data_IF_920343973444
#
_entry.id   IF_920343973444
#
_cell.length_a   1.000
_cell.length_b   1.000
_cell.length_c   1.000
_cell.angle_alpha   90.00
_cell.angle_beta   90.00
_cell.angle_gamma   90.00
#
_symmetry.space_group_name_H-M   'P 1'
#
loop_
_entity.id
_entity.type
_entity.pdbx_description
1 polymer ?
2 polymer ?
3 non-polymer ?
#
# COMPACT_ATOMS: atom_id res chain seq x y z
N UNK A 1 -34.44 29.13 43.79
CA UNK A 1 -33.99 29.04 42.41
C UNK A 1 -34.08 30.38 41.68
N UNK A 2 -32.91 30.95 41.39
CA UNK A 2 -32.78 32.11 40.52
C UNK A 2 -32.61 31.62 39.09
N UNK A 3 -31.86 32.38 38.28
CA UNK A 3 -31.42 31.87 36.99
C UNK A 3 -30.70 30.54 37.16
N UNK A 4 -31.01 29.59 36.29
CA UNK A 4 -30.31 28.31 36.24
C UNK A 4 -29.92 28.04 34.80
N UNK A 5 -28.73 27.50 34.59
CA UNK A 5 -28.17 27.36 33.25
C UNK A 5 -28.33 25.95 32.71
N UNK A 25 -42.47 18.80 46.72
CA UNK A 25 -42.02 17.46 47.03
C UNK A 25 -40.88 17.00 46.13
N UNK A 26 -41.00 15.75 45.64
CA UNK A 26 -39.99 15.15 44.79
C UNK A 26 -40.43 13.80 44.27
N UNK A 27 -40.40 13.63 42.94
CA UNK A 27 -40.62 12.32 42.34
C UNK A 27 -39.74 12.14 41.10
N UNK A 28 -38.50 12.61 41.19
CA UNK A 28 -37.57 12.53 40.08
C UNK A 28 -37.15 11.09 39.84
N UNK A 29 -36.42 10.88 38.74
CA UNK A 29 -35.95 9.56 38.36
C UNK A 29 -34.46 9.53 38.01
N UNK A 30 -33.74 10.63 38.24
CA UNK A 30 -32.30 10.68 37.96
C UNK A 30 -31.57 11.34 39.12
N UNK A 31 -31.90 12.61 39.40
CA UNK A 31 -31.22 13.36 40.45
C UNK A 31 -31.68 12.84 41.82
N UNK A 32 -30.74 12.33 42.60
CA UNK A 32 -31.03 11.88 43.96
C UNK A 32 -31.37 13.07 44.85
N UNK A 33 -32.62 13.26 45.26
CA UNK A 33 -33.01 14.49 45.97
C UNK A 33 -32.75 14.38 47.47
N UNK A 34 -31.70 15.09 47.91
CA UNK A 34 -31.41 15.11 49.35
C UNK A 34 -32.53 15.78 50.13
N UNK A 35 -33.20 16.76 49.53
CA UNK A 35 -34.33 17.43 50.14
C UNK A 35 -35.18 18.10 49.08
N UNK A 36 -35.29 19.43 49.17
CA UNK A 36 -35.92 20.19 48.08
C UNK A 36 -35.09 20.07 46.81
N UNK A 37 -35.71 20.48 45.70
CA UNK A 37 -35.01 20.49 44.42
C UNK A 37 -35.56 21.63 43.58
N UNK A 38 -34.71 22.12 42.68
CA UNK A 38 -35.07 23.23 41.81
C UNK A 38 -35.68 22.75 40.50
N UNK A 39 -35.65 21.45 40.20
CA UNK A 39 -36.04 20.97 38.89
C UNK A 39 -37.07 19.85 38.97
N UNK A 40 -37.96 19.82 37.99
CA UNK A 40 -39.06 18.88 37.89
C UNK A 40 -38.64 17.69 37.03
N UNK A 41 -39.59 16.77 36.81
CA UNK A 41 -39.34 15.61 35.95
C UNK A 41 -39.08 16.04 34.51
N UNK A 42 -39.61 17.18 34.09
CA UNK A 42 -39.51 17.62 32.71
C UNK A 42 -38.15 18.26 32.44
N UNK A 43 -37.69 19.11 33.37
CA UNK A 43 -36.34 19.66 33.26
C UNK A 43 -35.29 18.57 33.44
N UNK A 44 -35.62 17.50 34.18
CA UNK A 44 -34.73 16.37 34.28
C UNK A 44 -34.57 15.67 32.93
N UNK A 45 -35.65 15.58 32.15
CA UNK A 45 -35.57 14.97 30.82
C UNK A 45 -34.80 15.86 29.85
N UNK A 46 -34.97 17.18 29.99
CA UNK A 46 -34.12 18.11 29.25
C UNK A 46 -32.65 17.80 29.51
N UNK A 47 -32.26 17.81 30.79
CA UNK A 47 -30.87 17.53 31.16
C UNK A 47 -30.39 16.19 30.62
N UNK A 48 -31.29 15.22 30.45
CA UNK A 48 -30.88 13.90 29.95
C UNK A 48 -30.50 13.97 28.47
N UNK A 49 -31.33 14.63 27.65
CA UNK A 49 -31.04 14.70 26.22
C UNK A 49 -29.81 15.55 25.94
N UNK A 50 -29.60 16.63 26.69
CA UNK A 50 -28.41 17.44 26.48
C UNK A 50 -27.14 16.72 26.94
N UNK A 51 -27.26 15.77 27.87
CA UNK A 51 -26.12 14.91 28.17
C UNK A 51 -25.77 14.03 26.97
N UNK A 52 -26.79 13.42 26.36
CA UNK A 52 -26.58 12.65 25.13
C UNK A 52 -25.92 13.50 24.05
N UNK A 53 -26.48 14.69 23.80
CA UNK A 53 -25.90 15.58 22.81
C UNK A 53 -24.46 15.97 23.18
N UNK A 54 -24.21 16.20 24.47
CA UNK A 54 -22.89 16.62 24.89
C UNK A 54 -21.87 15.50 24.72
N UNK A 55 -22.21 14.28 25.13
CA UNK A 55 -21.30 13.15 24.97
C UNK A 55 -20.94 12.93 23.51
N UNK A 56 -21.96 13.03 22.64
CA UNK A 56 -21.78 12.87 21.21
C UNK A 56 -20.80 13.90 20.64
N UNK A 57 -21.01 15.18 20.96
CA UNK A 57 -20.12 16.22 20.49
C UNK A 57 -18.69 15.95 20.97
N UNK A 58 -18.54 15.55 22.23
CA UNK A 58 -17.22 15.27 22.77
C UNK A 58 -16.57 14.11 22.04
N UNK A 59 -17.32 13.03 21.83
CA UNK A 59 -16.80 11.89 21.06
C UNK A 59 -16.40 12.32 19.66
N UNK A 60 -17.25 13.12 19.00
CA UNK A 60 -16.93 13.69 17.70
C UNK A 60 -15.59 14.40 17.71
N UNK A 61 -15.41 15.32 18.66
CA UNK A 61 -14.17 16.09 18.74
C UNK A 61 -12.98 15.18 18.99
N UNK A 62 -13.17 14.11 19.76
CA UNK A 62 -12.08 13.18 20.02
C UNK A 62 -11.62 12.49 18.75
N UNK A 63 -12.56 12.14 17.87
CA UNK A 63 -12.28 11.34 16.69
C UNK A 63 -12.05 12.15 15.43
N UNK A 64 -12.20 13.48 15.47
CA UNK A 64 -12.22 14.25 14.23
C UNK A 64 -10.86 14.26 13.54
N UNK A 65 -9.80 14.55 14.30
CA UNK A 65 -8.48 14.70 13.69
C UNK A 65 -8.00 13.40 13.07
N UNK A 66 -8.20 12.28 13.77
CA UNK A 66 -7.83 10.98 13.21
C UNK A 66 -8.69 10.64 12.00
N UNK A 67 -9.99 10.94 12.08
CA UNK A 67 -10.88 10.64 10.97
C UNK A 67 -10.48 11.38 9.71
N UNK A 68 -10.11 12.66 9.85
CA UNK A 68 -9.68 13.44 8.69
C UNK A 68 -8.35 12.95 8.15
N UNK A 69 -7.45 12.50 9.02
CA UNK A 69 -6.16 11.99 8.56
C UNK A 69 -6.34 10.81 7.61
N UNK A 70 -7.18 9.84 8.00
CA UNK A 70 -7.35 8.66 7.17
C UNK A 70 -8.20 8.98 5.93
N UNK A 71 -9.11 9.96 6.04
CA UNK A 71 -9.88 10.39 4.88
C UNK A 71 -8.96 11.03 3.86
N UNK A 72 -8.06 11.92 4.33
CA UNK A 72 -7.04 12.49 3.47
C UNK A 72 -6.33 11.43 2.63
N UNK A 73 -5.65 10.50 3.31
CA UNK A 73 -4.75 9.57 2.62
C UNK A 73 -5.51 8.57 1.79
N UNK A 74 -6.72 8.17 2.21
CA UNK A 74 -7.54 7.29 1.39
C UNK A 74 -7.86 7.94 0.04
N UNK A 75 -8.09 9.25 0.04
CA UNK A 75 -8.39 9.94 -1.20
C UNK A 75 -7.13 10.11 -2.07
N UNK A 76 -5.99 10.38 -1.44
CA UNK A 76 -4.75 10.56 -2.21
C UNK A 76 -4.29 9.23 -2.79
N UNK A 77 -4.19 8.20 -1.95
CA UNK A 77 -3.66 6.91 -2.39
C UNK A 77 -4.55 6.28 -3.46
N UNK A 78 -5.86 6.49 -3.37
CA UNK A 78 -6.76 5.95 -4.38
C UNK A 78 -6.49 6.55 -5.74
N UNK A 79 -6.26 7.86 -5.79
CA UNK A 79 -5.95 8.51 -7.06
C UNK A 79 -4.56 8.16 -7.54
N UNK A 80 -3.59 8.09 -6.62
CA UNK A 80 -2.23 7.73 -6.99
C UNK A 80 -2.20 6.34 -7.63
N UNK A 81 -2.30 5.03 -9.36
CA UNK A 81 -2.13 3.79 -10.11
C UNK A 81 -2.70 3.90 -11.51
N UNK A 82 -3.83 4.59 -11.67
CA UNK A 82 -4.42 4.79 -12.99
C UNK A 82 -3.48 5.60 -13.88
N UNK A 83 -2.76 6.55 -13.29
CA UNK A 83 -1.77 7.32 -14.04
C UNK A 83 -0.65 6.42 -14.53
N UNK A 84 -0.17 5.51 -13.66
CA UNK A 84 0.91 4.62 -14.02
C UNK A 84 0.51 3.70 -15.17
N UNK A 85 -0.76 3.28 -15.22
CA UNK A 85 -1.21 2.40 -16.29
C UNK A 85 -1.33 3.16 -17.60
N UNK A 86 -1.90 4.38 -17.55
CA UNK A 86 -1.99 5.20 -18.76
C UNK A 86 -0.60 5.49 -19.34
N UNK A 87 0.36 5.83 -18.47
CA UNK A 87 1.70 6.14 -18.94
C UNK A 87 2.34 4.92 -19.59
N UNK A 88 2.19 3.75 -18.97
CA UNK A 88 2.77 2.54 -19.55
C UNK A 88 2.12 2.21 -20.89
N UNK A 89 0.81 2.42 -21.01
CA UNK A 89 0.12 2.12 -22.26
C UNK A 89 0.68 2.97 -23.40
N UNK A 90 0.82 4.27 -23.16
CA UNK A 90 1.29 5.17 -24.20
C UNK A 90 2.75 4.91 -24.55
N UNK A 91 3.58 4.64 -23.54
CA UNK A 91 4.96 4.27 -23.80
C UNK A 91 5.03 3.00 -24.65
N UNK A 92 4.24 1.99 -24.28
CA UNK A 92 4.21 0.75 -25.04
C UNK A 92 3.67 0.98 -26.45
N UNK A 93 2.65 1.82 -26.59
CA UNK A 93 2.15 2.16 -27.92
C UNK A 93 3.20 2.89 -28.73
N UNK A 94 3.91 3.84 -28.11
CA UNK A 94 4.93 4.61 -28.83
C UNK A 94 6.09 3.73 -29.26
N UNK A 95 6.51 2.81 -28.39
CA UNK A 95 7.63 1.93 -28.73
C UNK A 95 7.27 1.04 -29.92
N UNK A 96 6.03 0.57 -29.99
CA UNK A 96 5.58 -0.20 -31.14
C UNK A 96 5.57 0.65 -32.40
N UNK A 97 5.00 1.86 -32.29
CA UNK A 97 4.96 2.77 -33.44
C UNK A 97 6.36 3.04 -33.98
N UNK A 98 7.34 3.14 -33.09
CA UNK A 98 8.70 3.53 -33.46
C UNK A 98 9.55 2.36 -33.94
N UNK A 99 9.36 1.18 -33.37
CA UNK A 99 10.21 0.03 -33.68
C UNK A 99 9.53 -1.01 -34.56
N UNK A 100 8.20 -1.14 -34.49
CA UNK A 100 7.48 -2.12 -35.30
C UNK A 100 6.33 -1.45 -36.07
N UNK A 101 6.62 -0.45 -36.91
CA UNK A 101 5.53 0.24 -37.62
C UNK A 101 4.71 -0.69 -38.50
N UNK A 102 5.31 -1.78 -38.98
CA UNK A 102 4.57 -2.78 -39.75
C UNK A 102 3.50 -3.48 -38.91
N UNK A 103 3.60 -3.42 -37.59
CA UNK A 103 2.61 -4.05 -36.72
C UNK A 103 1.48 -3.10 -36.34
N UNK A 104 1.56 -1.81 -36.71
CA UNK A 104 0.46 -0.90 -36.45
C UNK A 104 -0.49 -0.87 -37.65
N UNK A 105 -1.79 -0.56 -37.45
CA UNK A 105 -2.42 -0.14 -36.19
C UNK A 105 -2.86 -1.28 -35.29
N UNK A 106 -2.65 -2.53 -35.71
CA UNK A 106 -3.10 -3.67 -34.92
C UNK A 106 -2.50 -3.66 -33.52
N UNK A 107 -1.24 -3.25 -33.41
CA UNK A 107 -0.60 -3.18 -32.10
C UNK A 107 -1.29 -2.18 -31.19
N UNK A 108 -1.68 -1.02 -31.74
CA UNK A 108 -2.45 -0.03 -31.00
C UNK A 108 -3.74 -0.61 -30.43
N UNK A 109 -4.23 -1.70 -31.00
CA UNK A 109 -5.46 -2.31 -30.54
C UNK A 109 -5.23 -3.37 -29.46
N UNK A 110 -4.26 -4.27 -29.64
CA UNK A 110 -4.07 -5.28 -28.60
C UNK A 110 -3.29 -4.75 -27.40
N UNK A 111 -2.49 -3.69 -27.58
CA UNK A 111 -1.90 -3.02 -26.43
C UNK A 111 -3.00 -2.37 -25.60
N UNK A 112 -3.93 -1.69 -26.28
CA UNK A 112 -5.06 -1.10 -25.57
C UNK A 112 -5.91 -2.14 -24.87
N UNK A 113 -6.16 -3.27 -25.53
CA UNK A 113 -6.93 -4.34 -24.88
C UNK A 113 -6.25 -4.80 -23.60
N UNK A 114 -4.93 -4.89 -23.60
CA UNK A 114 -4.21 -5.45 -22.46
C UNK A 114 -4.22 -4.48 -21.29
N UNK A 115 -3.86 -3.22 -21.53
CA UNK A 115 -3.79 -2.26 -20.44
C UNK A 115 -5.18 -1.88 -19.92
N UNK A 116 -6.20 -1.97 -20.78
CA UNK A 116 -7.57 -1.85 -20.28
C UNK A 116 -7.86 -2.89 -19.22
N UNK A 117 -7.52 -4.15 -19.51
CA UNK A 117 -7.71 -5.21 -18.52
C UNK A 117 -6.81 -5.03 -17.30
N UNK A 118 -5.63 -4.42 -17.48
CA UNK A 118 -4.75 -4.16 -16.34
C UNK A 118 -5.45 -3.29 -15.31
N UNK A 119 -5.96 -2.14 -15.74
CA UNK A 119 -6.67 -1.25 -14.83
C UNK A 119 -7.90 -1.94 -14.24
N UNK A 120 -8.67 -2.63 -15.08
CA UNK A 120 -9.84 -3.35 -14.59
C UNK A 120 -9.47 -4.36 -13.51
N UNK A 121 -8.39 -5.12 -13.73
CA UNK A 121 -7.96 -6.10 -12.74
C UNK A 121 -7.50 -5.41 -11.47
N UNK A 122 -6.84 -4.26 -11.60
CA UNK A 122 -6.37 -3.52 -10.44
C UNK A 122 -7.55 -3.12 -9.57
N UNK A 123 -8.64 -2.70 -10.20
CA UNK A 123 -9.78 -2.12 -9.50
C UNK A 123 -10.84 -3.17 -9.13
N UNK A 124 -10.48 -4.46 -9.13
CA UNK A 124 -11.31 -5.49 -8.54
C UNK A 124 -12.17 -6.28 -9.52
N UNK A 125 -12.14 -5.97 -10.81
CA UNK A 125 -12.94 -6.72 -11.77
C UNK A 125 -12.44 -8.16 -11.87
N UNK A 126 -13.33 -9.04 -12.33
CA UNK A 126 -12.99 -10.46 -12.53
C UNK A 126 -12.20 -10.55 -13.83
N UNK A 127 -10.89 -10.38 -13.72
CA UNK A 127 -9.98 -10.46 -14.86
C UNK A 127 -8.91 -11.49 -14.54
N UNK A 128 -8.67 -12.41 -15.47
CA UNK A 128 -7.67 -13.46 -15.29
C UNK A 128 -6.39 -13.02 -16.01
N UNK A 129 -5.31 -12.86 -15.25
CA UNK A 129 -4.08 -12.29 -15.81
C UNK A 129 -3.56 -13.15 -16.96
N UNK A 130 -3.61 -14.48 -16.80
CA UNK A 130 -3.08 -15.37 -17.84
C UNK A 130 -3.77 -15.12 -19.18
N UNK A 131 -4.99 -14.58 -19.15
CA UNK A 131 -5.69 -14.21 -20.37
C UNK A 131 -4.99 -13.04 -21.04
N UNK A 132 -5.01 -11.88 -20.38
CA UNK A 132 -4.42 -10.64 -20.88
C UNK A 132 -3.12 -10.91 -21.62
N UNK A 133 -2.23 -11.67 -20.99
CA UNK A 133 -1.00 -12.11 -21.64
C UNK A 133 -1.32 -13.01 -22.85
N UNK A 134 -2.21 -13.98 -22.67
CA UNK A 134 -2.47 -14.94 -23.75
C UNK A 134 -3.23 -14.29 -24.90
N UNK A 135 -4.25 -13.48 -24.60
CA UNK A 135 -4.93 -12.71 -25.64
C UNK A 135 -3.94 -11.79 -26.35
N UNK A 136 -3.03 -11.18 -25.59
CA UNK A 136 -2.03 -10.31 -26.17
C UNK A 136 -1.18 -11.05 -27.20
N UNK A 137 -0.67 -12.23 -26.82
CA UNK A 137 0.16 -13.00 -27.73
C UNK A 137 -0.66 -13.70 -28.81
N UNK A 138 -1.93 -14.02 -28.53
CA UNK A 138 -2.80 -14.54 -29.58
C UNK A 138 -3.12 -13.48 -30.62
N UNK A 139 -3.24 -12.22 -30.19
CA UNK A 139 -3.46 -11.15 -31.15
C UNK A 139 -2.16 -10.74 -31.82
N UNK A 140 -1.03 -10.94 -31.15
CA UNK A 140 0.23 -10.43 -31.67
C UNK A 140 0.77 -11.32 -32.78
N UNK A 141 0.68 -12.65 -32.60
CA UNK A 141 1.35 -13.54 -33.53
C UNK A 141 0.85 -13.44 -34.97
N UNK A 142 -0.46 -13.40 -35.25
CA UNK A 142 -0.89 -13.31 -36.66
C UNK A 142 -0.29 -12.12 -37.38
N UNK A 143 -0.21 -10.95 -36.74
CA UNK A 143 0.32 -9.78 -37.44
C UNK A 143 1.83 -9.88 -37.61
N UNK A 144 2.53 -10.52 -36.67
CA UNK A 144 3.95 -10.82 -36.89
C UNK A 144 4.11 -11.72 -38.11
N UNK A 145 3.35 -12.81 -38.15
CA UNK A 145 3.45 -13.76 -39.25
C UNK A 145 3.20 -13.08 -40.58
N UNK A 146 2.11 -12.31 -40.66
CA UNK A 146 1.69 -11.76 -41.95
C UNK A 146 2.57 -10.57 -42.35
N UNK A 147 2.98 -9.74 -41.39
CA UNK A 147 3.66 -8.48 -41.68
C UNK A 147 5.17 -8.53 -41.52
N UNK A 148 5.72 -9.34 -40.62
CA UNK A 148 7.15 -9.37 -40.36
C UNK A 148 7.85 -10.59 -40.98
N UNK A 149 7.29 -11.78 -40.77
CA UNK A 149 7.94 -13.01 -41.22
C UNK A 149 7.69 -13.26 -42.70
N UNK A 150 6.43 -13.22 -43.12
CA UNK A 150 6.04 -13.57 -44.49
C UNK A 150 5.17 -12.47 -45.07
N UNK A 151 5.74 -11.30 -45.36
CA UNK A 151 4.94 -10.19 -45.91
C UNK A 151 4.42 -10.53 -47.30
N UNK A 152 3.10 -10.60 -47.43
CA UNK A 152 2.47 -10.96 -48.69
C UNK A 152 2.53 -12.45 -48.97
N UNK A 158 -6.36 -12.76 -43.80
CA UNK A 158 -7.57 -12.24 -43.17
C UNK A 158 -8.53 -13.37 -42.82
N UNK A 159 -8.70 -14.30 -43.76
CA UNK A 159 -9.49 -15.50 -43.47
C UNK A 159 -8.68 -16.49 -42.65
N UNK A 160 -7.36 -16.40 -42.71
CA UNK A 160 -6.47 -17.39 -42.10
C UNK A 160 -6.06 -16.94 -40.69
N UNK A 161 -6.76 -15.95 -40.12
CA UNK A 161 -6.38 -15.41 -38.82
C UNK A 161 -6.50 -16.45 -37.71
N UNK A 162 -7.59 -17.21 -37.71
CA UNK A 162 -7.88 -18.08 -36.56
C UNK A 162 -6.94 -19.27 -36.49
N UNK A 163 -6.50 -19.79 -37.64
CA UNK A 163 -5.49 -20.84 -37.66
C UNK A 163 -4.22 -20.38 -36.96
N UNK A 164 -3.76 -19.15 -37.28
CA UNK A 164 -2.53 -18.63 -36.71
C UNK A 164 -2.68 -18.37 -35.21
N UNK A 165 -3.88 -17.98 -34.77
CA UNK A 165 -4.13 -17.81 -33.34
C UNK A 165 -4.03 -19.14 -32.61
N UNK A 166 -4.47 -20.23 -33.24
CA UNK A 166 -4.36 -21.56 -32.65
C UNK A 166 -2.96 -22.13 -32.74
N UNK A 167 -2.29 -21.90 -33.87
CA UNK A 167 -0.92 -22.38 -34.04
C UNK A 167 0.05 -21.65 -33.12
N UNK A 168 -0.30 -20.44 -32.66
CA UNK A 168 0.53 -19.73 -31.70
C UNK A 168 0.80 -20.59 -30.48
N UNK A 169 -0.24 -21.22 -29.94
CA UNK A 169 -0.14 -22.01 -28.72
C UNK A 169 0.17 -23.46 -29.01
N UNK A 170 -0.40 -24.02 -30.08
CA UNK A 170 -0.14 -25.41 -30.44
C UNK A 170 1.32 -25.63 -30.81
N UNK A 171 1.99 -24.59 -31.31
CA UNK A 171 3.39 -24.70 -31.73
C UNK A 171 4.35 -23.94 -30.82
N UNK A 172 3.83 -23.21 -29.83
CA UNK A 172 4.63 -22.62 -28.75
C UNK A 172 5.66 -21.65 -29.34
N UNK A 173 5.20 -20.79 -30.25
CA UNK A 173 6.12 -19.99 -31.06
C UNK A 173 6.92 -19.02 -30.19
N UNK A 174 6.34 -18.53 -29.10
CA UNK A 174 7.02 -17.59 -28.22
C UNK A 174 7.77 -18.26 -27.07
N UNK A 175 7.86 -19.58 -27.05
CA UNK A 175 8.58 -20.24 -25.98
C UNK A 175 7.95 -19.97 -24.63
N UNK A 176 8.78 -19.61 -23.64
CA UNK A 176 8.30 -19.29 -22.30
C UNK A 176 8.23 -17.79 -22.04
N UNK A 177 8.35 -16.96 -23.07
CA UNK A 177 8.13 -15.53 -22.88
C UNK A 177 6.74 -15.21 -22.32
N UNK A 178 5.64 -15.83 -22.78
CA UNK A 178 4.34 -15.54 -22.15
C UNK A 178 4.28 -15.90 -20.68
N UNK A 179 4.82 -17.06 -20.30
CA UNK A 179 4.84 -17.43 -18.89
C UNK A 179 5.66 -16.43 -18.07
N UNK A 180 6.81 -16.03 -18.60
CA UNK A 180 7.65 -15.03 -17.92
C UNK A 180 6.86 -13.75 -17.64
N UNK A 181 6.22 -13.20 -18.67
CA UNK A 181 5.39 -12.00 -18.49
C UNK A 181 4.26 -12.29 -17.52
N UNK A 182 3.66 -13.48 -17.61
CA UNK A 182 2.55 -13.84 -16.73
C UNK A 182 2.94 -13.70 -15.26
N UNK A 183 4.09 -14.26 -14.89
CA UNK A 183 4.53 -14.18 -13.50
C UNK A 183 5.05 -12.80 -13.15
N UNK A 184 5.74 -12.14 -14.09
CA UNK A 184 6.20 -10.78 -13.87
C UNK A 184 5.04 -9.86 -13.47
N UNK A 185 3.95 -9.93 -14.21
CA UNK A 185 2.86 -8.98 -14.02
C UNK A 185 1.84 -9.45 -12.98
N UNK A 186 1.63 -10.77 -12.84
CA UNK A 186 0.64 -11.25 -11.88
C UNK A 186 1.08 -10.92 -10.45
N UNK A 187 2.38 -11.00 -10.18
CA UNK A 187 2.88 -10.69 -8.84
C UNK A 187 2.71 -9.21 -8.53
N UNK A 188 2.95 -8.33 -9.50
CA UNK A 188 2.86 -6.90 -9.26
C UNK A 188 1.43 -6.40 -9.31
N UNK A 189 0.58 -7.01 -10.14
CA UNK A 189 -0.80 -6.55 -10.22
C UNK A 189 -1.63 -7.08 -9.08
N UNK A 190 -1.23 -8.22 -8.49
CA UNK A 190 -1.94 -8.76 -7.35
C UNK A 190 -1.74 -7.89 -6.10
N UNK A 191 -0.50 -7.48 -5.84
CA UNK A 191 -0.25 -6.66 -4.65
C UNK A 191 -0.97 -5.32 -4.75
N UNK A 192 -1.00 -4.73 -5.94
CA UNK A 192 -1.67 -3.44 -6.09
C UNK A 192 -3.18 -3.59 -5.96
N UNK A 193 -3.74 -4.66 -6.52
CA UNK A 193 -5.17 -4.92 -6.36
C UNK A 193 -5.54 -5.10 -4.89
N UNK A 196 -5.92 -0.29 0.76
CA UNK A 196 -7.08 0.59 0.64
C UNK A 196 -8.23 0.11 1.51
N UNK A 197 -8.41 -1.22 1.58
CA UNK A 197 -9.44 -1.79 2.45
C UNK A 197 -9.22 -1.39 3.89
N UNK A 198 -7.97 -1.44 4.36
CA UNK A 198 -7.68 -1.13 5.76
C UNK A 198 -7.88 0.35 6.05
N UNK A 199 -7.48 1.22 5.12
CA UNK A 199 -7.71 2.66 5.30
C UNK A 199 -9.20 2.95 5.43
N UNK A 200 -10.00 2.43 4.50
CA UNK A 200 -11.44 2.67 4.54
C UNK A 200 -12.10 2.04 5.76
N UNK A 201 -11.57 0.92 6.25
CA UNK A 201 -12.15 0.30 7.44
C UNK A 201 -11.86 1.12 8.68
N UNK A 202 -10.64 1.65 8.81
CA UNK A 202 -10.34 2.54 9.93
C UNK A 202 -11.26 3.74 9.98
N UNK A 203 -11.53 4.34 8.81
CA UNK A 203 -12.52 5.40 8.73
C UNK A 203 -13.86 4.93 9.27
N UNK A 204 -14.24 3.69 8.95
CA UNK A 204 -15.57 3.21 9.28
C UNK A 204 -15.71 2.91 10.77
N UNK A 205 -14.67 2.40 11.40
CA UNK A 205 -14.76 2.14 12.84
C UNK A 205 -14.66 3.43 13.65
N UNK A 206 -13.76 4.34 13.24
CA UNK A 206 -13.59 5.59 13.96
C UNK A 206 -14.84 6.45 13.84
N UNK A 207 -15.46 6.43 12.66
CA UNK A 207 -16.71 7.15 12.46
C UNK A 207 -17.84 6.54 13.27
N UNK A 208 -17.79 5.22 13.51
CA UNK A 208 -18.76 4.58 14.39
C UNK A 208 -18.64 5.05 15.84
N UNK A 209 -17.44 5.44 16.27
CA UNK A 209 -17.20 5.77 17.68
C UNK A 209 -18.08 6.93 18.15
N UNK A 210 -18.20 7.99 17.36
CA UNK A 210 -18.99 9.12 17.83
C UNK A 210 -20.49 8.84 17.80
N UNK A 211 -20.90 7.68 17.31
CA UNK A 211 -22.30 7.29 17.31
C UNK A 211 -22.59 6.17 18.30
N UNK A 212 -21.64 5.83 19.18
CA UNK A 212 -21.84 4.73 20.11
C UNK A 212 -22.96 5.04 21.09
N UNK A 213 -23.98 4.19 21.11
CA UNK A 213 -25.03 4.29 22.10
C UNK A 213 -24.59 3.61 23.39
N UNK A 214 -24.88 4.26 24.52
CA UNK A 214 -24.48 3.77 25.82
C UNK A 214 -25.71 3.28 26.59
N UNK A 215 -25.46 2.62 27.71
CA UNK A 215 -26.54 2.06 28.50
C UNK A 215 -27.35 3.16 29.15
N UNK A 216 -28.57 2.82 29.60
CA UNK A 216 -29.40 3.87 30.17
C UNK A 216 -28.86 4.30 31.53
N UNK A 217 -28.24 3.37 32.26
CA UNK A 217 -27.60 3.70 33.52
C UNK A 217 -26.48 4.71 33.31
N UNK A 218 -25.67 4.51 32.27
CA UNK A 218 -24.61 5.47 31.97
C UNK A 218 -25.20 6.84 31.68
N UNK A 219 -26.33 6.90 30.97
CA UNK A 219 -26.96 8.17 30.69
C UNK A 219 -27.48 8.86 31.95
N UNK A 220 -28.06 8.08 32.87
CA UNK A 220 -28.51 8.66 34.13
C UNK A 220 -27.34 9.14 34.96
N UNK A 221 -26.22 8.41 34.94
CA UNK A 221 -25.03 8.83 35.67
C UNK A 221 -24.40 10.06 35.04
N UNK A 222 -24.34 10.11 33.70
CA UNK A 222 -23.82 11.30 33.03
C UNK A 222 -24.65 12.53 33.37
N UNK A 223 -25.97 12.36 33.45
CA UNK A 223 -26.84 13.48 33.83
C UNK A 223 -26.56 13.94 35.25
N UNK A 224 -26.45 13.00 36.18
CA UNK A 224 -26.11 13.35 37.56
C UNK A 224 -24.77 14.07 37.63
N UNK A 225 -23.78 13.61 36.85
CA UNK A 225 -22.46 14.20 36.91
C UNK A 225 -22.44 15.63 36.38
N UNK A 226 -23.10 15.86 35.24
CA UNK A 226 -22.97 17.12 34.54
C UNK A 226 -23.98 18.18 34.96
N UNK A 227 -25.20 17.78 35.34
CA UNK A 227 -26.31 18.72 35.39
C UNK A 227 -27.15 18.70 36.66
N UNK A 228 -27.14 17.61 37.43
CA UNK A 228 -28.02 17.54 38.60
C UNK A 228 -27.62 18.51 39.71
N UNK A 229 -26.39 19.05 39.67
CA UNK A 229 -26.02 20.07 40.65
C UNK A 229 -26.86 21.33 40.49
N UNK A 230 -27.22 21.67 39.25
CA UNK A 230 -28.11 22.80 39.03
C UNK A 230 -29.49 22.56 39.64
N UNK A 231 -29.91 21.30 39.71
CA UNK A 231 -31.19 20.97 40.34
C UNK A 231 -31.16 21.22 41.84
N UNK A 232 -29.98 21.16 42.46
CA UNK A 232 -29.83 21.52 43.86
C UNK A 232 -29.55 23.02 44.06
N UNK A 233 -29.46 23.79 42.98
CA UNK A 233 -29.33 25.22 43.11
C UNK A 233 -27.92 25.74 43.23
N UNK A 234 -26.94 25.01 42.73
CA UNK A 234 -25.56 25.47 42.71
C UNK A 234 -25.21 26.00 41.31
N UNK A 235 -24.35 27.00 41.27
CA UNK A 235 -24.02 27.70 40.01
C UNK A 235 -22.68 27.31 39.42
N UNK A 236 -21.61 27.26 40.20
CA UNK A 236 -20.27 27.05 39.65
C UNK A 236 -19.65 25.70 39.99
N UNK A 237 -20.27 24.92 40.89
CA UNK A 237 -19.66 23.67 41.31
C UNK A 237 -19.45 22.74 40.12
N UNK A 238 -18.27 22.13 40.04
CA UNK A 238 -17.92 21.19 39.00
C UNK A 238 -17.84 19.77 39.54
N UNK A 239 -18.02 18.76 38.70
CA UNK A 239 -17.90 17.38 39.19
C UNK A 239 -16.46 17.00 39.48
N UNK A 240 -16.29 16.12 40.46
CA UNK A 240 -14.96 15.63 40.82
C UNK A 240 -14.38 14.80 39.69
N UNK A 241 -13.06 14.94 39.48
CA UNK A 241 -12.40 14.13 38.47
C UNK A 241 -12.47 12.65 38.78
N UNK A 242 -12.28 12.29 40.04
CA UNK A 242 -12.41 10.89 40.44
C UNK A 242 -13.81 10.36 40.17
N UNK A 243 -14.83 11.16 40.48
CA UNK A 243 -16.20 10.77 40.14
C UNK A 243 -16.38 10.65 38.64
N UNK A 244 -15.68 11.51 37.87
CA UNK A 244 -15.77 11.42 36.42
C UNK A 244 -15.14 10.14 35.90
N UNK A 245 -14.03 9.72 36.49
CA UNK A 245 -13.35 8.51 36.03
C UNK A 245 -14.18 7.26 36.36
N UNK A 246 -14.72 7.17 37.57
CA UNK A 246 -15.58 6.04 37.92
C UNK A 246 -16.79 6.00 37.00
N UNK A 247 -17.35 7.17 36.69
CA UNK A 247 -18.48 7.23 35.76
C UNK A 247 -18.04 6.84 34.36
N UNK A 248 -16.92 7.43 33.90
CA UNK A 248 -16.49 7.19 32.51
C UNK A 248 -16.00 5.75 32.33
N UNK A 249 -15.22 5.24 33.27
CA UNK A 249 -14.80 3.84 33.18
C UNK A 249 -16.01 2.92 33.16
N UNK A 250 -17.09 3.30 33.83
CA UNK A 250 -18.31 2.51 33.76
C UNK A 250 -19.04 2.65 32.44
N UNK A 251 -18.98 3.83 31.83
CA UNK A 251 -19.66 4.05 30.56
C UNK A 251 -18.90 3.40 29.40
N UNK A 252 -17.57 3.49 29.40
CA UNK A 252 -16.74 3.03 28.29
C UNK A 252 -16.20 1.63 28.53
N UNK A 253 -16.88 0.81 29.34
CA UNK A 253 -16.35 -0.50 29.71
C UNK A 253 -16.15 -1.41 28.50
N UNK A 254 -17.15 -1.45 27.61
CA UNK A 254 -16.97 -2.22 26.38
C UNK A 254 -16.05 -1.54 25.40
N UNK A 255 -16.05 -0.20 25.39
CA UNK A 255 -15.29 0.55 24.41
C UNK A 255 -13.78 0.35 24.61
N UNK A 256 -13.34 0.22 25.86
CA UNK A 256 -11.90 0.12 26.10
C UNK A 256 -11.36 -1.22 25.61
N UNK A 257 -12.21 -2.25 25.56
CA UNK A 257 -11.78 -3.55 25.04
C UNK A 257 -11.30 -3.46 23.59
N UNK A 258 -11.78 -2.46 22.86
CA UNK A 258 -11.36 -2.25 21.48
C UNK A 258 -9.89 -1.84 21.35
N UNK A 259 -9.28 -1.39 22.45
CA UNK A 259 -7.93 -0.84 22.38
C UNK A 259 -6.93 -1.86 21.81
N UNK A 260 -6.94 -3.08 22.35
CA UNK A 260 -5.96 -4.07 21.90
C UNK A 260 -6.11 -4.38 20.42
N UNK A 261 -7.34 -4.40 19.91
CA UNK A 261 -7.55 -4.67 18.49
C UNK A 261 -7.15 -3.47 17.64
N UNK A 262 -7.35 -2.26 18.15
CA UNK A 262 -6.93 -1.07 17.41
C UNK A 262 -5.42 -0.96 17.35
N UNK A 263 -4.74 -1.31 18.44
CA UNK A 263 -3.27 -1.29 18.44
C UNK A 263 -2.71 -2.30 17.46
N UNK A 264 -3.31 -3.49 17.39
CA UNK A 264 -2.86 -4.50 16.44
C UNK A 264 -3.13 -4.06 15.00
N UNK A 266 -3.04 -0.88 13.93
CA UNK A 266 -1.96 0.07 13.63
C UNK A 266 -0.66 -0.68 13.32
N UNK A 267 -0.28 -1.61 14.20
CA UNK A 267 0.98 -2.31 14.04
C UNK A 267 0.98 -3.18 12.79
N UNK A 268 -0.13 -3.88 12.53
CA UNK A 268 -0.24 -4.66 11.30
C UNK A 268 -0.14 -3.77 10.08
N UNK A 269 -0.74 -2.58 10.13
CA UNK A 269 -0.59 -1.63 9.03
C UNK A 269 0.87 -1.21 8.87
N UNK A 270 1.53 -0.91 9.99
CA UNK A 270 2.94 -0.53 9.95
C UNK A 270 3.80 -1.67 9.42
N UNK A 271 3.39 -2.91 9.69
CA UNK A 271 4.11 -4.04 9.11
C UNK A 271 4.00 -4.01 7.59
N UNK A 272 2.78 -3.84 7.06
CA UNK A 272 2.59 -3.85 5.62
C UNK A 272 3.43 -2.77 4.94
N UNK A 273 3.47 -1.56 5.52
CA UNK A 273 4.16 -0.47 4.85
C UNK A 273 5.67 -0.65 4.91
N UNK A 275 7.20 -3.27 4.83
CA UNK A 275 7.55 -4.35 3.92
C UNK A 275 7.54 -3.99 2.45
N UNK A 276 6.83 -2.94 2.06
CA UNK A 276 6.85 -2.49 0.67
C UNK A 276 8.14 -1.73 0.35
N UNK A 281 8.62 -0.72 -9.18
CA UNK A 281 7.39 -1.35 -8.72
C UNK A 281 6.52 -1.75 -9.90
N UNK A 282 5.21 -1.54 -9.77
CA UNK A 282 4.29 -1.77 -10.88
C UNK A 282 4.63 -0.92 -12.08
N UNK A 283 5.27 0.23 -11.88
CA UNK A 283 5.70 1.06 -13.00
C UNK A 283 6.79 0.38 -13.81
N UNK A 284 7.81 -0.14 -13.13
CA UNK A 284 8.92 -0.79 -13.82
C UNK A 284 8.46 -2.02 -14.60
N UNK A 285 7.60 -2.84 -13.99
CA UNK A 285 7.09 -4.03 -14.66
C UNK A 285 6.33 -3.64 -15.91
N UNK A 286 5.36 -2.74 -15.78
CA UNK A 286 4.55 -2.34 -16.93
C UNK A 286 5.38 -1.55 -17.95
N UNK A 287 6.34 -0.73 -17.50
CA UNK A 287 7.22 -0.05 -18.43
C UNK A 287 8.15 -1.04 -19.14
N UNK A 288 8.56 -2.09 -18.44
CA UNK A 288 9.43 -3.08 -19.04
C UNK A 288 8.78 -4.08 -19.97
N UNK A 289 7.47 -3.96 -20.20
CA UNK A 289 6.77 -4.98 -20.99
C UNK A 289 7.23 -4.97 -22.44
N UNK A 290 7.41 -3.80 -23.04
CA UNK A 290 7.78 -3.77 -24.45
C UNK A 290 9.13 -4.43 -24.68
N UNK A 291 10.09 -4.18 -23.79
CA UNK A 291 11.40 -4.80 -23.92
C UNK A 291 11.28 -6.31 -23.97
N UNK A 292 10.52 -6.89 -23.03
CA UNK A 292 10.33 -8.34 -23.01
C UNK A 292 9.58 -8.83 -24.23
N UNK A 293 8.56 -8.07 -24.66
CA UNK A 293 7.82 -8.43 -25.87
C UNK A 293 8.73 -8.37 -27.09
N UNK A 294 9.56 -7.33 -27.18
CA UNK A 294 10.45 -7.19 -28.32
C UNK A 294 11.40 -8.38 -28.43
N UNK A 295 11.98 -8.79 -27.29
CA UNK A 295 12.83 -9.98 -27.30
C UNK A 295 12.04 -11.23 -27.63
N UNK A 297 9.59 -11.22 -29.82
CA UNK A 297 9.47 -11.15 -31.28
C UNK A 297 10.76 -11.62 -31.93
N UNK A 298 11.91 -11.23 -31.37
CA UNK A 298 13.20 -11.67 -31.89
C UNK A 298 13.34 -13.18 -31.80
N UNK A 299 12.91 -13.77 -30.69
CA UNK A 299 12.94 -15.22 -30.55
C UNK A 299 12.17 -15.90 -31.68
N UNK A 300 10.96 -15.42 -31.95
CA UNK A 300 10.10 -16.04 -32.96
C UNK A 300 10.78 -15.99 -34.32
N UNK A 301 11.32 -14.83 -34.69
CA UNK A 301 11.92 -14.66 -36.01
C UNK A 301 13.22 -15.45 -36.17
N UNK A 302 13.85 -15.84 -35.07
CA UNK A 302 14.99 -16.74 -35.16
C UNK A 302 14.61 -18.10 -35.73
N UNK A 303 13.31 -18.38 -35.90
CA UNK A 303 12.82 -19.65 -36.41
C UNK A 303 11.89 -19.47 -37.60
N UNK A 304 11.90 -18.28 -38.22
CA UNK A 304 10.95 -17.99 -39.30
C UNK A 304 11.06 -18.99 -40.44
N UNK A 305 12.28 -19.36 -40.81
CA UNK A 305 12.52 -20.32 -41.88
C UNK A 305 11.70 -21.59 -41.77
N UNK A 306 11.96 -22.40 -40.74
CA UNK A 306 11.21 -23.64 -40.61
C UNK A 306 9.78 -23.39 -40.15
N UNK A 307 9.55 -22.36 -39.34
CA UNK A 307 8.22 -22.14 -38.77
C UNK A 307 7.21 -21.78 -39.86
N UNK A 308 7.62 -21.00 -40.85
CA UNK A 308 6.73 -20.69 -41.97
C UNK A 308 6.26 -21.96 -42.67
N UNK A 309 7.20 -22.88 -42.94
CA UNK A 309 6.86 -24.08 -43.69
C UNK A 309 5.83 -24.94 -42.96
N UNK A 310 6.04 -25.17 -41.66
CA UNK A 310 5.08 -26.01 -40.93
C UNK A 310 3.72 -25.33 -40.84
N UNK A 311 3.70 -24.01 -40.60
CA UNK A 311 2.43 -23.29 -40.59
C UNK A 311 1.80 -23.32 -41.97
N UNK A 312 2.62 -23.27 -43.01
CA UNK A 312 2.14 -23.48 -44.37
C UNK A 312 1.34 -24.76 -44.49
N UNK A 313 1.94 -25.87 -44.07
CA UNK A 313 1.22 -27.15 -44.06
C UNK A 313 0.02 -27.08 -43.12
N UNK A 314 0.23 -26.63 -41.88
CA UNK A 314 -0.85 -26.59 -40.91
C UNK A 314 -2.01 -25.73 -41.40
N UNK A 315 -1.71 -24.62 -42.06
CA UNK A 315 -2.75 -23.72 -42.52
C UNK A 315 -2.73 -23.62 -44.05
N UNK A 349 8.46 9.69 -3.37
CA UNK A 349 7.57 10.50 -2.54
C UNK A 349 6.29 9.73 -2.25
N UNK A 350 5.99 8.73 -3.08
CA UNK A 350 4.90 7.81 -2.77
C UNK A 350 5.21 7.02 -1.51
N UNK A 351 6.40 6.42 -1.45
CA UNK A 351 6.85 5.75 -0.24
C UNK A 351 6.99 6.74 0.92
N UNK A 352 7.37 7.99 0.62
CA UNK A 352 7.46 9.00 1.67
C UNK A 352 6.09 9.31 2.27
N UNK A 353 5.04 9.25 1.45
CA UNK A 353 3.69 9.47 1.97
C UNK A 353 3.27 8.34 2.91
N UNK A 354 3.60 7.11 2.55
CA UNK A 354 3.33 5.97 3.42
C UNK A 354 3.99 6.15 4.78
N UNK A 355 5.25 6.58 4.78
CA UNK A 355 5.98 6.79 6.04
C UNK A 355 5.29 7.84 6.89
N UNK A 356 5.00 9.01 6.30
CA UNK A 356 4.38 10.08 7.06
C UNK A 356 3.02 9.68 7.61
N UNK A 357 2.27 8.86 6.86
CA UNK A 357 0.98 8.39 7.36
C UNK A 357 1.16 7.50 8.59
N UNK A 358 2.13 6.58 8.53
CA UNK A 358 2.37 5.68 9.64
C UNK A 358 2.86 6.45 10.86
N UNK A 359 3.68 7.48 10.62
CA UNK A 359 4.14 8.33 11.71
C UNK A 359 2.96 8.98 12.43
N UNK A 360 2.10 9.67 11.67
CA UNK A 360 0.93 10.32 12.26
C UNK A 360 -0.02 9.29 12.87
N UNK A 361 -0.11 8.10 12.27
CA UNK A 361 -1.04 7.08 12.76
C UNK A 361 -0.61 6.53 14.11
N UNK A 362 0.69 6.37 14.33
CA UNK A 362 1.17 5.82 15.59
C UNK A 362 0.89 6.75 16.76
N UNK A 363 0.85 8.07 16.51
CA UNK A 363 0.50 9.02 17.55
C UNK A 363 -0.92 8.84 18.06
N UNK A 364 -1.76 8.10 17.32
CA UNK A 364 -3.13 7.83 17.72
C UNK A 364 -3.34 6.39 18.16
N UNK A 365 -2.27 5.67 18.47
CA UNK A 365 -2.38 4.24 18.77
C UNK A 365 -3.12 4.00 20.09
N UNK A 366 -3.14 4.99 20.99
CA UNK A 366 -3.83 4.88 22.26
C UNK A 366 -5.21 5.54 22.23
N UNK A 367 -5.82 5.63 21.05
CA UNK A 367 -7.07 6.39 20.90
C UNK A 367 -8.15 5.87 21.83
N UNK A 368 -8.37 4.56 21.84
CA UNK A 368 -9.45 3.98 22.63
C UNK A 368 -9.12 3.89 24.12
N UNK A 369 -7.84 3.84 24.48
CA UNK A 369 -7.46 3.81 25.89
C UNK A 369 -7.46 5.20 26.50
N UNK A 370 -7.14 6.23 25.72
CA UNK A 370 -7.14 7.60 26.20
C UNK A 370 -8.51 8.27 26.07
N UNK A 371 -9.51 7.56 25.55
CA UNK A 371 -10.79 8.19 25.28
C UNK A 371 -11.54 8.60 26.55
N UNK A 372 -11.65 7.77 27.61
CA UNK A 372 -12.36 8.24 28.81
C UNK A 372 -11.68 9.43 29.46
N UNK A 373 -10.36 9.48 29.46
CA UNK A 373 -9.67 10.65 29.95
C UNK A 373 -9.95 11.87 29.12
N UNK A 374 -10.13 11.68 27.80
CA UNK A 374 -10.46 12.80 26.94
C UNK A 374 -11.80 13.42 27.31
N UNK A 375 -12.82 12.59 27.56
CA UNK A 375 -14.14 13.13 27.89
C UNK A 375 -14.07 13.89 29.22
N UNK A 376 -13.34 13.34 30.19
CA UNK A 376 -13.24 13.97 31.50
C UNK A 376 -12.43 15.26 31.42
N UNK A 377 -11.34 15.26 30.66
CA UNK A 377 -10.47 16.44 30.62
C UNK A 377 -11.06 17.56 29.77
N UNK A 378 -11.82 17.23 28.72
CA UNK A 378 -12.41 18.23 27.85
C UNK A 378 -13.83 18.59 28.26
N UNK A 379 -14.20 18.34 29.52
CA UNK A 379 -15.40 18.83 30.15
C UNK A 379 -15.03 19.46 31.51
N UNK A 380 -15.77 20.45 31.95
CA UNK A 380 -15.49 21.08 33.25
C UNK A 380 -15.49 20.04 34.37
N UNK A 381 -14.31 19.81 34.97
CA UNK A 381 -14.19 18.93 36.13
C UNK A 381 -13.30 19.56 37.18
N UNK A 382 -13.49 19.13 38.43
CA UNK A 382 -12.57 19.45 39.52
C UNK A 382 -11.67 18.23 39.72
N UNK A 383 -10.68 18.11 38.84
CA UNK A 383 -9.68 17.04 38.94
C UNK A 383 -8.99 17.05 40.30
N UNK A 384 -9.09 18.17 41.03
CA UNK A 384 -8.53 18.27 42.37
C UNK A 384 -9.31 17.44 43.39
N UNK A 385 -10.55 17.07 43.06
CA UNK A 385 -11.44 16.31 43.95
C UNK A 385 -11.73 17.05 45.25
N UNK A 386 -11.70 18.38 45.20
CA UNK A 386 -12.10 19.21 46.33
C UNK A 386 -13.22 20.16 45.91
N UNK A 387 -14.12 20.43 46.86
CA UNK A 387 -15.31 21.24 46.67
C UNK A 387 -15.94 20.91 45.33
N UNK A 388 -16.46 19.69 45.20
CA UNK A 388 -16.86 19.17 43.91
C UNK A 388 -18.17 18.41 44.05
N UNK A 389 -18.80 18.16 42.91
CA UNK A 389 -20.09 17.49 42.85
C UNK A 389 -19.86 15.99 42.65
N UNK A 390 -20.40 15.17 43.55
CA UNK A 390 -20.22 13.72 43.51
C UNK A 390 -21.38 13.01 42.84
N UNK A 391 -22.33 13.73 42.27
CA UNK A 391 -23.51 13.15 41.67
C UNK A 391 -24.77 13.36 42.47
N UNK A 392 -24.67 13.76 43.73
CA UNK A 392 -25.86 13.95 44.56
C UNK A 392 -25.66 15.01 45.64
N UNK A 393 -24.41 15.32 45.98
CA UNK A 393 -24.16 16.37 46.94
C UNK A 393 -22.79 16.98 46.70
N UNK A 394 -22.66 18.25 47.10
CA UNK A 394 -21.37 18.92 47.11
C UNK A 394 -20.53 18.40 48.27
N UNK A 395 -19.32 17.91 47.96
CA UNK A 395 -18.46 17.30 48.97
C UNK A 395 -17.11 18.01 49.00
N UNK A 396 -16.42 17.83 50.13
CA UNK A 396 -15.15 18.48 50.39
C UNK A 396 -13.98 17.69 49.82
N UNK A 397 -14.11 16.36 49.75
CA UNK A 397 -13.12 15.49 49.13
C UNK A 397 -13.84 14.25 48.67
N UNK A 398 -13.68 13.88 47.40
CA UNK A 398 -14.37 12.73 46.85
C UNK A 398 -13.70 11.45 47.31
N UNK A 399 -14.51 10.50 47.79
CA UNK A 399 -13.99 9.24 48.33
C UNK A 399 -13.98 8.14 47.29
N UNK A 400 -15.12 7.46 47.14
CA UNK A 400 -15.22 6.28 46.28
C UNK A 400 -14.79 6.53 44.83
N UNK A 422 -23.10 -3.18 23.68
CA UNK A 422 -22.00 -4.05 23.28
C UNK A 422 -22.07 -4.59 21.83
N UNK A 423 -23.29 -4.89 21.28
CA UNK A 423 -23.35 -5.38 19.89
C UNK A 423 -22.49 -4.57 18.93
N UNK A 424 -22.73 -3.25 18.86
CA UNK A 424 -21.94 -2.40 17.97
C UNK A 424 -20.45 -2.52 18.28
N UNK A 425 -20.11 -2.58 19.57
CA UNK A 425 -18.71 -2.73 19.97
C UNK A 425 -18.14 -4.04 19.41
N UNK A 426 -18.89 -5.13 19.54
CA UNK A 426 -18.41 -6.42 19.06
C UNK A 426 -18.27 -6.45 17.55
N UNK A 427 -19.09 -5.68 16.82
CA UNK A 427 -18.90 -5.58 15.38
C UNK A 427 -17.60 -4.87 15.04
N UNK A 428 -17.22 -3.85 15.81
CA UNK A 428 -15.95 -3.18 15.60
C UNK A 428 -14.80 -4.17 15.84
N UNK A 429 -14.92 -4.96 16.91
CA UNK A 429 -13.93 -5.99 17.22
C UNK A 429 -13.79 -6.94 16.03
N UNK A 430 -14.92 -7.48 15.58
CA UNK A 430 -14.92 -8.46 14.49
C UNK A 430 -14.27 -7.90 13.23
N UNK A 431 -14.62 -6.65 12.87
CA UNK A 431 -14.04 -6.04 11.68
C UNK A 431 -12.54 -5.84 11.86
N UNK A 432 -12.10 -5.40 13.03
CA UNK A 432 -10.67 -5.24 13.28
C UNK A 432 -9.97 -6.59 13.24
N UNK A 434 -10.86 -9.18 11.46
CA UNK A 434 -10.82 -9.64 10.07
C UNK A 434 -9.72 -8.93 9.28
N UNK A 435 -9.67 -7.60 9.37
CA UNK A 435 -8.66 -6.86 8.62
C UNK A 435 -7.27 -7.13 9.18
N UNK A 436 -7.16 -7.47 10.47
CA UNK A 436 -5.84 -7.73 11.05
C UNK A 436 -5.29 -9.06 10.59
N UNK A 438 -6.00 -10.29 7.54
CA UNK A 438 -5.62 -9.98 6.16
C UNK A 438 -4.31 -9.23 6.09
N UNK A 439 -4.05 -8.36 7.07
CA UNK A 439 -2.80 -7.61 7.09
C UNK A 439 -1.63 -8.50 7.47
N UNK A 441 -1.26 -11.94 7.23
CA UNK A 441 -0.95 -12.94 6.21
C UNK A 441 -0.54 -12.34 4.87
N UNK A 443 2.04 -9.51 4.81
CA UNK A 443 3.45 -9.24 5.09
C UNK A 443 3.93 -10.00 6.32
N UNK B 1 12.21 -20.28 -5.59
CA UNK B 1 12.16 -18.81 -5.74
C UNK B 1 13.15 -18.38 -6.81
N UNK B 2 12.81 -17.41 -7.65
CA UNK B 2 13.73 -16.83 -8.64
C UNK B 2 14.37 -15.62 -7.99
N UNK B 3 15.68 -15.64 -7.80
CA UNK B 3 16.36 -14.49 -7.22
C UNK B 3 17.65 -14.19 -7.98
N UNK B 4 17.77 -12.93 -8.38
CA UNK B 4 19.05 -12.30 -8.66
C UNK B 4 19.64 -11.87 -7.32
N UNK B 5 20.82 -12.38 -6.97
CA UNK B 5 21.42 -12.14 -5.65
C UNK B 5 22.77 -11.47 -5.82
N UNK B 6 22.85 -10.19 -5.46
CA UNK B 6 24.07 -9.40 -5.47
C UNK B 6 24.95 -9.66 -4.23
N UNK B 7 26.25 -9.53 -4.43
CA UNK B 7 27.29 -9.67 -3.40
C UNK B 7 28.54 -8.87 -3.78
N UNK B 8 29.48 -8.74 -2.85
CA UNK B 8 30.77 -8.05 -3.07
C UNK B 8 30.74 -6.54 -2.85
N UNK B 9 29.59 -5.97 -2.46
CA UNK B 9 29.51 -4.60 -1.96
C UNK B 9 30.28 -4.43 -0.64
N UNK B 10 30.56 -3.19 -0.27
CA UNK B 10 31.32 -2.85 0.92
C UNK B 10 31.87 -1.44 0.92
N UNK B 11 32.67 -1.16 1.94
CA UNK B 11 33.40 0.10 2.10
C UNK B 11 34.77 -0.01 1.44
N UNK B 12 35.15 1.00 0.65
CA UNK B 12 36.46 1.09 0.02
C UNK B 12 36.93 2.54 -0.07
N UNK B 13 38.23 2.73 -0.05
CA UNK B 13 38.84 4.05 -0.21
C UNK B 13 38.78 4.52 -1.68
N UNK B 14 38.73 5.84 -1.94
CA UNK B 14 38.87 6.37 -3.29
C UNK B 14 40.14 5.85 -3.99
N UNK B 15 40.03 5.53 -5.27
CA UNK B 15 41.09 4.90 -6.06
C UNK B 15 41.17 3.37 -5.92
N UNK B 16 40.47 2.79 -4.93
CA UNK B 16 40.38 1.35 -4.76
C UNK B 16 39.52 0.65 -5.81
N UNK B 17 39.35 -0.66 -5.62
CA UNK B 17 38.56 -1.52 -6.50
C UNK B 17 37.62 -2.42 -5.71
N UNK B 18 36.48 -2.77 -6.32
CA UNK B 18 35.55 -3.78 -5.83
C UNK B 18 35.12 -4.67 -6.99
N UNK B 19 34.70 -5.89 -6.67
CA UNK B 19 34.02 -6.78 -7.62
C UNK B 19 32.66 -7.10 -7.07
N UNK B 20 31.63 -6.66 -7.78
CA UNK B 20 30.27 -7.09 -7.50
C UNK B 20 29.97 -8.35 -8.29
N UNK B 21 29.25 -9.27 -7.67
CA UNK B 21 28.80 -10.51 -8.28
C UNK B 21 27.32 -10.68 -8.09
N UNK B 22 26.60 -10.98 -9.16
CA UNK B 22 25.18 -11.27 -9.14
C UNK B 22 24.93 -12.68 -9.65
N UNK B 23 24.33 -13.52 -8.79
CA UNK B 23 24.01 -14.91 -9.10
C UNK B 23 22.53 -15.03 -9.45
N UNK B 24 22.25 -15.61 -10.61
CA UNK B 24 20.92 -15.98 -11.03
C UNK B 24 20.54 -17.34 -10.44
N UNK B 25 19.54 -17.34 -9.56
CA UNK B 25 18.99 -18.55 -8.93
C UNK B 25 17.54 -18.82 -9.35
N UNK B 26 17.07 -20.03 -9.09
CA UNK B 26 15.76 -20.52 -9.51
C UNK B 26 15.78 -21.16 -10.90
N UNK B 27 15.15 -22.33 -11.01
CA UNK B 27 15.27 -23.21 -12.19
C UNK B 27 14.83 -22.54 -13.50
N UNK B 29 14.67 -19.10 -14.11
CA UNK B 29 15.53 -17.98 -14.47
C UNK B 29 16.90 -18.45 -14.95
N UNK B 30 17.42 -19.54 -14.36
CA UNK B 30 18.62 -20.23 -14.83
C UNK B 30 18.51 -20.71 -16.28
N UNK B 31 17.33 -21.12 -16.76
CA UNK B 31 17.16 -21.56 -18.15
C UNK B 31 17.14 -20.40 -19.15
N UNK B 32 16.61 -19.23 -18.77
CA UNK B 32 16.55 -18.04 -19.65
C UNK B 32 17.72 -17.08 -19.51
N UNK B 33 18.57 -17.24 -18.48
CA UNK B 33 19.71 -16.35 -18.24
C UNK B 33 20.59 -16.19 -19.48
N UNK B 34 20.94 -17.30 -20.14
CA UNK B 34 21.82 -17.31 -21.32
C UNK B 34 21.26 -16.56 -22.52
N UNK B 35 19.93 -16.42 -22.62
CA UNK B 35 19.25 -15.63 -23.66
C UNK B 35 18.82 -14.24 -23.18
N UNK B 36 19.13 -13.87 -21.92
CA UNK B 36 18.75 -12.59 -21.33
C UNK B 36 19.89 -11.58 -21.35
N UNK B 37 19.56 -10.33 -21.69
CA UNK B 37 20.45 -9.20 -21.41
C UNK B 37 20.54 -9.04 -19.90
N UNK B 38 21.75 -8.87 -19.39
CA UNK B 38 22.01 -8.58 -17.98
C UNK B 38 22.52 -7.16 -17.81
N UNK B 39 22.03 -6.49 -16.79
CA UNK B 39 22.29 -5.07 -16.54
C UNK B 39 22.69 -4.86 -15.09
N UNK B 40 23.59 -3.90 -14.87
CA UNK B 40 23.90 -3.35 -13.57
C UNK B 40 23.43 -1.90 -13.52
N UNK B 41 22.69 -1.59 -12.46
CA UNK B 41 22.20 -0.27 -12.13
C UNK B 41 22.81 0.22 -10.83
N UNK B 42 22.97 1.53 -10.68
CA UNK B 42 23.36 2.18 -9.44
C UNK B 42 22.27 3.15 -9.02
N UNK B 43 22.00 3.21 -7.72
CA UNK B 43 21.18 4.26 -7.12
C UNK B 43 22.00 5.00 -6.08
N UNK B 44 22.50 6.21 -6.41
CA UNK B 44 23.19 7.04 -5.42
C UNK B 44 22.22 7.53 -4.33
N UNK B 45 22.71 7.89 -3.13
CA UNK B 45 21.88 8.40 -2.04
C UNK B 45 21.06 9.62 -2.47
N UNK B 46 19.75 9.59 -2.23
CA UNK B 46 18.83 10.68 -2.60
C UNK B 46 18.64 10.91 -4.10
N UNK B 47 19.19 10.05 -4.96
CA UNK B 47 19.10 10.17 -6.42
C UNK B 47 18.29 9.03 -7.02
N UNK B 48 17.93 9.22 -8.29
CA UNK B 48 17.29 8.19 -9.11
C UNK B 48 18.30 7.09 -9.47
N UNK B 49 17.77 5.91 -9.73
CA UNK B 49 18.54 4.78 -10.26
C UNK B 49 18.98 5.06 -11.70
N UNK B 50 20.20 4.71 -12.04
CA UNK B 50 20.82 4.90 -13.35
C UNK B 50 21.50 3.61 -13.84
N UNK B 51 21.50 3.40 -15.16
CA UNK B 51 22.21 2.28 -15.79
C UNK B 51 23.72 2.51 -15.65
N UNK B 52 24.46 1.49 -15.24
CA UNK B 52 25.93 1.52 -15.10
C UNK B 52 26.59 0.75 -16.24
N UNK B 53 26.13 -0.49 -16.44
CA UNK B 53 26.66 -1.36 -17.48
C UNK B 53 25.60 -2.36 -17.94
N UNK B 54 25.71 -2.80 -19.18
CA UNK B 54 24.84 -3.80 -19.79
C UNK B 54 25.70 -4.79 -20.56
N UNK B 55 25.33 -6.06 -20.52
CA UNK B 55 25.93 -7.11 -21.33
C UNK B 55 24.83 -7.93 -22.02
N UNK B 56 24.91 -7.99 -23.35
CA UNK B 56 23.97 -8.78 -24.15
C UNK B 56 24.17 -10.29 -23.91
N UNK B 57 23.19 -11.14 -24.28
CA UNK B 57 23.43 -12.56 -24.56
C UNK B 57 24.56 -12.72 -25.57
N UNK B 58 25.38 -13.76 -25.41
CA UNK B 58 26.45 -14.07 -26.35
C UNK B 58 26.00 -15.14 -27.34
N UNK B 59 26.63 -15.17 -28.51
CA UNK B 59 26.54 -16.27 -29.48
C UNK B 59 27.60 -17.36 -29.24
N UNK B 60 28.31 -17.30 -28.10
CA UNK B 60 29.43 -18.17 -27.76
C UNK B 60 30.81 -17.57 -28.02
N UNK B 61 30.91 -16.45 -28.75
CA UNK B 61 32.22 -15.85 -29.10
C UNK B 61 32.39 -14.40 -28.66
N UNK B 62 31.31 -13.63 -28.52
CA UNK B 62 31.40 -12.26 -28.03
C UNK B 62 30.14 -11.80 -27.30
N UNK B 63 30.32 -10.89 -26.35
CA UNK B 63 29.22 -10.18 -25.72
C UNK B 63 29.31 -8.70 -26.07
N UNK B 64 28.21 -8.11 -26.53
CA UNK B 64 28.11 -6.65 -26.61
C UNK B 64 28.00 -6.07 -25.20
N UNK B 65 29.01 -5.31 -24.78
CA UNK B 65 29.00 -4.58 -23.52
C UNK B 65 28.83 -3.08 -23.75
N UNK B 66 27.97 -2.44 -22.96
CA UNK B 66 27.79 -1.00 -22.93
C UNK B 66 28.00 -0.49 -21.50
N UNK B 67 28.55 0.71 -21.39
CA UNK B 67 28.88 1.37 -20.13
C UNK B 67 28.34 2.79 -20.13
N UNK B 68 27.87 3.24 -18.97
CA UNK B 68 27.60 4.66 -18.78
C UNK B 68 28.90 5.46 -18.87
N UNK B 69 28.80 6.68 -19.40
CA UNK B 69 29.97 7.56 -19.59
C UNK B 69 30.73 7.83 -18.29
N UNK B 70 30.02 7.89 -17.16
CA UNK B 70 30.59 8.13 -15.84
C UNK B 70 31.56 7.02 -15.37
N UNK B 71 31.45 5.80 -15.92
CA UNK B 71 32.25 4.62 -15.52
C UNK B 71 33.10 4.04 -16.66
N UNK B 72 33.00 4.62 -17.86
CA UNK B 72 33.70 4.15 -19.05
C UNK B 72 35.22 4.12 -18.82
N UNK B 73 35.85 3.00 -19.18
CA UNK B 73 37.28 2.77 -18.98
C UNK B 73 37.69 2.43 -17.54
N UNK B 74 36.75 2.45 -16.58
CA UNK B 74 37.02 2.09 -15.18
C UNK B 74 36.37 0.77 -14.78
N UNK B 75 35.16 0.52 -15.28
CA UNK B 75 34.38 -0.66 -14.94
C UNK B 75 34.39 -1.67 -16.07
N UNK B 76 34.22 -2.93 -15.72
CA UNK B 76 34.14 -4.04 -16.69
C UNK B 76 33.03 -4.98 -16.26
N UNK B 77 32.03 -5.16 -17.11
CA UNK B 77 30.97 -6.15 -16.92
C UNK B 77 31.39 -7.45 -17.60
N UNK B 78 31.14 -8.57 -16.93
CA UNK B 78 31.40 -9.91 -17.47
C UNK B 78 30.28 -10.85 -17.05
N UNK B 79 30.06 -11.94 -17.79
CA UNK B 79 29.07 -12.95 -17.46
C UNK B 79 29.64 -14.35 -17.65
N UNK B 80 29.24 -15.26 -16.77
CA UNK B 80 29.56 -16.68 -16.84
C UNK B 80 28.23 -17.45 -16.94
N UNK B 81 27.95 -17.92 -18.15
CA UNK B 81 26.70 -18.63 -18.45
C UNK B 81 26.65 -20.02 -17.81
N UNK B 82 27.78 -20.67 -17.53
CA UNK B 82 27.79 -21.96 -16.87
C UNK B 82 27.43 -21.80 -15.38
N UNK B 83 27.98 -20.76 -14.74
CA UNK B 83 27.68 -20.43 -13.34
C UNK B 83 26.38 -19.65 -13.16
N UNK B 84 25.88 -19.03 -14.23
CA UNK B 84 24.72 -18.12 -14.24
C UNK B 84 24.99 -16.90 -13.37
N UNK B 85 26.13 -16.26 -13.63
CA UNK B 85 26.55 -15.08 -12.89
C UNK B 85 26.86 -13.92 -13.83
N UNK B 86 26.60 -12.71 -13.37
CA UNK B 86 27.05 -11.47 -14.01
C UNK B 86 27.84 -10.67 -12.98
N UNK B 87 29.07 -10.35 -13.32
CA UNK B 87 30.00 -9.66 -12.45
C UNK B 87 30.30 -8.26 -12.98
N UNK B 88 30.50 -7.32 -12.05
CA UNK B 88 30.96 -5.97 -12.34
C UNK B 88 32.27 -5.73 -11.60
N UNK B 89 33.38 -5.75 -12.34
CA UNK B 89 34.67 -5.31 -11.83
C UNK B 89 34.70 -3.78 -11.88
N UNK B 90 34.94 -3.15 -10.73
CA UNK B 90 34.96 -1.70 -10.57
C UNK B 90 36.36 -1.29 -10.14
N UNK B 91 37.04 -0.50 -10.96
CA UNK B 91 38.39 0.01 -10.65
C UNK B 91 38.40 1.53 -10.55
N UNK B 92 39.43 2.06 -9.89
CA UNK B 92 39.63 3.51 -9.74
C UNK B 92 38.36 4.20 -9.25
N UNK B 93 37.79 3.64 -8.17
CA UNK B 93 36.52 4.08 -7.59
C UNK B 93 36.60 5.53 -7.12
N UNK B 94 35.51 6.26 -7.29
CA UNK B 94 35.39 7.65 -6.88
C UNK B 94 34.27 7.80 -5.86
N UNK B 95 34.25 8.84 -5.02
CA UNK B 95 33.15 9.10 -4.10
C UNK B 95 31.77 9.10 -4.79
N UNK B 96 31.69 9.58 -6.03
CA UNK B 96 30.47 9.59 -6.85
C UNK B 96 29.99 8.19 -7.25
N UNK B 97 30.83 7.17 -7.08
CA UNK B 97 30.44 5.77 -7.29
C UNK B 97 29.71 5.16 -6.10
N UNK B 98 29.59 5.88 -4.98
CA UNK B 98 28.78 5.45 -3.84
C UNK B 98 27.31 5.29 -4.23
N UNK B 99 26.72 4.15 -3.85
CA UNK B 99 25.31 3.88 -4.08
C UNK B 99 24.96 2.43 -3.84
N UNK B 100 23.67 2.12 -3.95
CA UNK B 100 23.18 0.73 -3.99
C UNK B 100 23.22 0.26 -5.43
N UNK B 101 23.89 -0.86 -5.66
CA UNK B 101 24.04 -1.48 -6.96
C UNK B 101 23.10 -2.65 -7.11
N UNK B 102 22.30 -2.65 -8.18
CA UNK B 102 21.31 -3.68 -8.47
C UNK B 102 21.70 -4.37 -9.77
N UNK B 103 21.70 -5.69 -9.79
CA UNK B 103 21.65 -6.41 -11.05
C UNK B 103 20.20 -6.59 -11.48
N UNK B 104 19.99 -6.58 -12.78
CA UNK B 104 18.67 -6.72 -13.37
C UNK B 104 18.73 -7.52 -14.67
N UNK B 105 17.56 -8.02 -15.02
CA UNK B 105 17.20 -8.50 -16.33
C UNK B 105 15.90 -7.80 -16.73
N UNK B 106 15.47 -7.94 -18.00
CA UNK B 106 14.19 -7.39 -18.45
C UNK B 106 12.95 -7.89 -17.67
N UNK B 107 13.08 -8.94 -16.85
CA UNK B 107 11.97 -9.55 -16.09
C UNK B 107 12.15 -9.54 -14.57
N UNK B 108 13.37 -9.35 -14.07
CA UNK B 108 13.69 -9.52 -12.66
C UNK B 108 14.78 -8.55 -12.21
N UNK B 109 14.69 -8.16 -10.94
CA UNK B 109 15.65 -7.30 -10.26
C UNK B 109 16.17 -8.02 -9.03
N UNK B 110 17.46 -7.83 -8.72
CA UNK B 110 17.98 -8.19 -7.42
C UNK B 110 17.64 -7.14 -6.36
N UNK B 111 17.96 -7.47 -5.11
CA UNK B 111 17.69 -6.60 -3.95
C UNK B 111 18.74 -5.50 -3.78
N UNK B 112 19.87 -5.67 -4.45
CA UNK B 112 20.97 -4.74 -4.49
C UNK B 112 22.00 -4.95 -3.37
N UNK B 113 23.16 -4.35 -3.57
CA UNK B 113 24.28 -4.38 -2.63
C UNK B 113 24.85 -2.97 -2.46
N UNK B 114 25.21 -2.60 -1.24
CA UNK B 114 25.73 -1.26 -0.95
C UNK B 114 27.22 -1.18 -1.29
N UNK B 115 27.60 -0.16 -2.05
CA UNK B 115 28.99 0.25 -2.25
C UNK B 115 29.15 1.64 -1.67
N UNK B 116 30.15 1.79 -0.79
CA UNK B 116 30.51 3.08 -0.19
C UNK B 116 31.96 3.38 -0.50
N UNK B 117 32.20 4.52 -1.16
CA UNK B 117 33.54 5.01 -1.48
C UNK B 117 33.81 6.24 -0.62
N UNK B 118 34.56 6.08 0.47
CA UNK B 118 34.86 7.16 1.40
C UNK B 118 36.19 6.95 2.09
N UNK B 119 36.80 8.05 2.54
CA UNK B 119 38.00 8.05 3.37
C UNK B 119 37.73 7.86 4.84
#
# INVERSE_FOLDING_TARGET
CHQVRSFFQRLQPGLKWVPETPVPGSDLQVCLPKGPTCCSRKMEEKYQLTARLNMEQLLQSASMELKFLIIQNAAVFQEAFEIVVRHAKNYTNAMFKNNYPSLTPQAFEFVGEFFTDVSLYILGSDINVDDMVNELFDSLFPVIYTQLMNPGLPDSALDINECLRGARRDLKVFGNFPKLIMTQVSKSLQVTRIFLQALNLGIEVINTTDHLKFSKDCGRMLTRMWYCSYCQGLMMVKPCGGYCNVVMQGCMAGVVEIDKYWREYILSLEELVNGMYRIYDMENVLLGLFSTIHDSIQYVQKNAGKLTTTIGKLCAHSQQRQYRSAYYPEDLFIDKKVLKVAHVEHEETLSSRRRELIQKLKSFISFYSALPGYICSHSPVAENDTLCWNGQELVERYSQKAARNGMKNQFNLHELKMKGPEPVVSQIIDKLKHINQLLRTMS
DVQLVESGGGLVQPGGSLRLSCVASGSXFRSVFSSSTMEWYRQPPGKKRELVARIAPGDGTNYGALYADSVKGRFTISRDDAKKTVDLQMNSLKPEDTGVYFCASGVAWGQGTLVTVSS
#
